data_IF_170511844377
#
_entry.id   IF_170511844377
#
_cell.length_a   1.000
_cell.length_b   1.000
_cell.length_c   1.000
_cell.angle_alpha   90.00
_cell.angle_beta   90.00
_cell.angle_gamma   90.00
#
_symmetry.space_group_name_H-M   'P 1'
#
loop_
_entity.id
_entity.type
_entity.pdbx_description
1 polymer ?
#
# COMPACT_ATOMS: atom_id res chain seq x y z
N UNK A 1 -19.61 -18.96 -5.05
CA UNK A 1 -19.62 -18.54 -6.58
C UNK A 1 -19.95 -17.32 -6.95
N UNK A 2 -20.54 -16.62 -7.14
CA UNK A 2 -20.79 -15.33 -7.18
C UNK A 2 -19.59 -14.15 -6.58
N UNK A 3 -18.97 -14.18 -5.53
CA UNK A 3 -18.06 -13.03 -5.02
C UNK A 3 -16.92 -13.67 -6.52
N UNK A 4 -16.35 -15.33 -6.03
CA UNK A 4 -15.41 -15.38 -6.84
C UNK A 4 -15.64 -14.75 -8.00
N UNK A 5 -16.47 -15.22 -8.85
CA UNK A 5 -16.67 -14.66 -9.98
C UNK A 5 -16.50 -12.85 -10.09
N UNK A 6 -17.12 -12.49 -9.24
CA UNK A 6 -16.58 -10.64 -9.00
C UNK A 6 -15.47 -10.22 -8.95
N UNK A 7 -14.47 -11.23 -8.17
CA UNK A 7 -13.47 -10.98 -7.94
C UNK A 7 -11.90 -11.31 -9.51
N UNK A 8 -12.91 -12.26 -9.51
CA UNK A 8 -12.35 -12.38 -10.92
C UNK A 8 -12.37 -11.69 -12.49
N UNK A 9 -13.43 -11.36 -12.41
CA UNK A 9 -13.91 -10.31 -13.56
C UNK A 9 -13.06 -9.16 -13.09
N UNK A 10 -13.34 -8.61 -11.88
CA UNK A 10 -12.17 -7.51 -11.14
C UNK A 10 -10.11 -7.33 -11.54
N UNK A 11 -10.20 -8.82 -11.25
CA UNK A 11 -8.83 -8.98 -11.72
C UNK A 11 -8.60 -8.97 -13.10
N UNK A 12 -9.43 -9.51 -13.57
CA UNK A 12 -9.06 -9.09 -15.33
C UNK A 12 -9.39 -7.91 -15.84
N UNK A 13 -10.35 -6.94 -15.53
CA UNK A 13 -10.04 -5.49 -15.51
C UNK A 13 -8.88 -4.46 -15.10
N UNK A 14 -8.49 -5.19 -13.26
CA UNK A 14 -6.93 -4.99 -13.08
C UNK A 14 -6.07 -4.65 -14.34
N UNK A 15 -6.01 -6.10 -14.67
CA UNK A 15 -4.70 -6.24 -15.65
C UNK A 15 -4.92 -5.41 -17.29
N UNK A 16 -6.02 -5.54 -16.97
CA UNK A 16 -6.28 -4.56 -18.73
C UNK A 16 -5.97 -2.96 -18.58
N UNK A 17 -6.49 -2.27 -17.58
CA UNK A 17 -5.90 -1.33 -16.99
C UNK A 17 -4.55 -0.90 -16.36
N UNK A 18 -3.65 -1.79 -16.09
CA UNK A 18 -2.60 -2.09 -16.12
C UNK A 18 -1.58 -1.89 -17.62
N UNK A 19 -2.30 -3.29 -18.31
CA UNK A 19 -1.41 -3.15 -19.83
C UNK A 19 -1.74 -1.62 -20.45
N UNK A 20 -2.86 -1.27 -20.32
CA UNK A 20 -2.95 -0.44 -21.12
C UNK A 20 -2.08 0.94 -20.48
N UNK A 21 -1.99 1.38 -19.06
CA UNK A 21 -1.22 2.37 -18.70
C UNK A 21 0.56 2.07 -18.79
N UNK A 22 0.86 0.69 -18.58
CA UNK A 22 2.60 0.67 -19.10
C UNK A 22 2.51 0.90 -20.62
N UNK A 23 1.62 0.57 -21.40
CA UNK A 23 1.31 1.14 -22.66
C UNK A 23 1.81 1.98 -23.16
N UNK A 24 0.63 2.75 -22.69
CA UNK A 24 0.73 4.58 -22.77
C UNK A 24 2.05 5.15 -21.98
N UNK A 25 2.30 4.57 -21.07
CA UNK A 25 3.76 5.44 -20.33
C UNK A 25 4.73 5.28 -21.70
N UNK A 26 5.19 3.37 -22.22
CA UNK A 26 6.02 3.43 -22.92
C UNK A 26 6.11 4.05 -24.08
N UNK A 27 4.91 4.32 -24.67
CA UNK A 27 4.46 5.83 -26.22
C UNK A 27 5.16 6.90 -25.56
N UNK A 28 4.77 7.11 -24.41
CA UNK A 28 5.21 8.60 -23.73
C UNK A 28 6.97 9.14 -23.78
N UNK A 29 6.80 7.47 -23.33
CA UNK A 29 8.90 7.73 -23.11
C UNK A 29 9.43 7.68 -24.17
N UNK A 30 9.15 7.13 -25.07
CA UNK A 30 9.78 6.91 -26.77
C UNK A 30 9.20 8.35 -27.18
N UNK A 31 8.63 9.44 -26.92
CA UNK A 31 8.49 10.30 -27.51
C UNK A 31 8.30 11.99 -26.70
N UNK A 32 9.06 11.36 -25.66
CA UNK A 32 9.53 12.36 -24.86
C UNK A 32 11.15 13.63 -25.66
N UNK A 33 10.91 14.45 -25.35
CA UNK A 33 11.81 15.47 -25.76
C UNK A 33 12.80 15.22 -25.12
N UNK A 34 14.47 15.87 -25.28
CA UNK A 34 15.70 15.72 -24.22
C UNK A 34 15.87 16.52 -23.34
N UNK A 35 14.84 17.77 -23.00
CA UNK A 35 14.81 18.42 -22.25
C UNK A 35 14.12 17.46 -21.02
N UNK A 36 12.83 16.98 -21.34
CA UNK A 36 11.96 15.87 -20.41
C UNK A 36 12.70 14.52 -19.77
N UNK A 37 13.51 14.26 -21.10
CA UNK A 37 14.30 12.94 -20.68
C UNK A 37 15.79 13.27 -19.47
N UNK A 38 16.24 14.34 -19.24
CA UNK A 38 16.81 14.85 -18.58
C UNK A 38 15.86 15.08 -16.69
N UNK A 39 14.46 15.41 -16.92
CA UNK A 39 13.74 15.60 -15.85
C UNK A 39 13.22 14.50 -14.99
N UNK A 40 13.33 13.38 -16.05
CA UNK A 40 12.69 12.11 -16.10
C UNK A 40 13.47 11.14 -16.20
N UNK A 41 14.21 10.24 -15.07
CA UNK A 41 15.55 9.52 -15.30
C UNK A 41 14.29 7.77 -15.84
N UNK A 42 15.49 7.47 -16.51
CA UNK A 42 15.39 5.52 -16.98
C UNK A 42 14.47 5.11 -15.44
N UNK A 43 15.37 5.13 -14.59
CA UNK A 43 14.94 4.34 -13.61
C UNK A 43 13.73 4.91 -13.02
N UNK A 44 13.04 6.24 -12.97
CA UNK A 44 11.97 6.68 -12.68
C UNK A 44 10.45 6.19 -13.42
N UNK A 45 10.87 6.10 -14.86
CA UNK A 45 10.38 5.24 -15.56
C UNK A 45 9.81 3.71 -15.36
N UNK A 46 10.69 3.15 -15.48
CA UNK A 46 10.59 1.60 -14.80
C UNK A 46 9.73 1.73 -13.46
N UNK A 47 10.21 2.81 -12.54
CA UNK A 47 9.15 2.62 -11.40
C UNK A 47 7.54 2.58 -11.24
N UNK A 48 7.58 3.38 -12.27
CA UNK A 48 6.23 4.10 -12.81
C UNK A 48 5.53 3.07 -14.01
N UNK A 49 6.44 2.01 -14.20
CA UNK A 49 5.61 0.71 -15.06
C UNK A 49 5.70 -0.38 -14.05
N UNK A 50 6.14 -0.29 -13.00
CA UNK A 50 6.73 -1.65 -11.95
C UNK A 50 5.76 -1.62 -11.03
N UNK A 51 6.05 -0.38 -10.17
CA UNK A 51 5.11 0.02 -8.78
C UNK A 51 4.05 0.60 -9.03
N UNK A 52 4.24 1.92 -9.77
CA UNK A 52 2.61 2.76 -9.43
C UNK A 52 1.18 1.81 -10.41
N UNK A 53 2.08 1.51 -11.78
CA UNK A 53 0.97 0.36 -12.46
C UNK A 53 0.13 -0.57 -11.58
N UNK A 54 1.33 -1.54 -11.02
CA UNK A 54 0.62 -2.29 -9.98
C UNK A 54 -0.61 -2.31 -8.79
N UNK A 55 0.21 -0.77 -8.28
CA UNK A 55 -0.67 -0.33 -6.80
C UNK A 55 -1.84 0.11 -7.69
N UNK A 56 -2.31 0.82 -8.77
CA UNK A 56 -3.37 0.68 -9.36
C UNK A 56 -4.30 -0.26 -9.62
N UNK A 57 -3.81 -1.64 -10.38
CA UNK A 57 -4.69 -2.57 -10.21
C UNK A 57 -5.07 -3.05 -8.74
N UNK A 58 -4.33 -3.20 -7.54
CA UNK A 58 -4.37 -3.23 -6.65
C UNK A 58 -5.51 -2.55 -5.97
N UNK A 59 -5.62 -1.44 -6.49
CA UNK A 59 -6.64 -0.29 -6.22
C UNK A 59 -8.29 -0.78 -6.47
N UNK A 60 -8.08 -0.81 -7.43
CA UNK A 60 -9.15 -1.26 -8.49
C UNK A 60 -10.18 -2.00 -7.49
N UNK A 61 -10.31 -3.37 -7.15
CA UNK A 61 -10.99 -3.76 -6.73
C UNK A 61 -11.62 -3.06 -4.97
N UNK A 62 -10.96 -2.42 -4.55
CA UNK A 62 -11.04 -1.31 -3.44
C UNK A 62 -11.86 -0.39 -3.43
N UNK A 63 -11.40 0.26 -4.49
CA UNK A 63 -13.09 1.33 -4.78
C UNK A 63 -14.23 0.95 -5.19
N UNK A 64 -14.40 -0.11 -5.11
CA UNK A 64 -15.47 -0.73 -5.48
C UNK A 64 -16.27 -1.02 -4.06
N UNK A 65 -15.36 -1.50 -3.05
CA UNK A 65 -15.60 -1.62 -1.44
C UNK A 65 -16.38 -0.32 -0.89
N UNK A 66 -15.61 1.15 -1.72
CA UNK A 66 -15.56 2.45 -0.44
C UNK A 66 -17.09 2.78 -1.13
N UNK A 67 -17.93 2.05 -1.96
CA UNK A 67 -19.04 2.66 -2.24
C UNK A 67 -20.46 1.69 -1.94
N UNK A 68 -19.70 0.23 -2.07
CA UNK A 68 -21.07 -0.73 -1.61
C UNK A 68 -21.09 -1.30 -0.22
N UNK A 69 -19.79 -0.75 0.34
CA UNK A 69 -19.98 -0.90 2.29
C UNK A 69 -21.00 0.19 2.83
N UNK A 70 -20.73 1.39 2.54
CA UNK A 70 -21.83 2.32 2.89
C UNK A 70 -23.35 2.00 2.32
N UNK A 71 -23.68 1.18 1.71
CA UNK A 71 -24.94 0.85 0.88
C UNK A 71 -25.75 -0.62 1.84
N UNK A 72 -24.25 -1.27 2.16
CA UNK A 72 -24.81 -2.49 2.82
C UNK A 72 -24.91 -1.87 4.11
N UNK A 73 -24.03 -1.11 4.35
CA UNK A 73 -24.60 -0.76 5.98
C UNK A 73 -25.64 0.01 6.41
N UNK A 74 -25.80 0.97 5.37
CA UNK A 74 -27.06 1.90 5.78
C UNK A 74 -28.83 0.54 5.89
N UNK A 75 -28.30 -0.48 4.37
CA UNK A 75 -29.73 -1.10 4.53
C UNK A 75 -29.56 -2.28 5.82
N UNK A 76 -28.30 -2.68 6.28
CA UNK A 76 -28.82 -3.39 7.51
C UNK A 76 -28.89 -2.90 8.85
N UNK A 77 -28.74 -1.62 8.60
CA UNK A 77 -29.14 -0.75 9.53
C UNK A 77 -30.53 -0.53 9.69
N UNK A 78 -30.74 -0.26 8.54
CA UNK A 78 -32.42 -0.31 8.06
C UNK A 78 -33.38 -1.43 8.80
N UNK A 79 -33.04 -2.51 8.42
CA UNK A 79 -33.66 -3.89 8.35
C UNK A 79 -33.26 -4.54 10.15
N UNK A 80 -32.10 -3.69 10.62
CA UNK A 80 -31.76 -4.23 12.06
C UNK A 80 -33.11 -2.93 12.88
N UNK A 81 -33.11 -2.18 12.58
CA UNK A 81 -34.03 -1.12 13.39
C UNK A 81 -35.88 -1.51 13.25
N UNK A 82 -35.94 -2.23 12.11
CA UNK A 82 -37.30 -2.63 11.84
C UNK A 82 -37.82 -3.86 12.98
N UNK A 83 -36.76 -4.79 12.98
CA UNK A 83 -36.58 -5.80 14.26
C UNK A 83 -36.33 -5.22 15.36
N UNK A 84 -35.50 -4.44 15.61
CA UNK A 84 -34.95 -4.30 16.76
C UNK A 84 -35.63 -2.72 17.54
N UNK A 85 -35.38 -1.78 16.79
CA UNK A 85 -36.20 -0.77 17.28
C UNK A 85 -34.95 -0.05 17.90
N UNK A 86 -35.10 1.19 18.43
CA UNK A 86 -34.63 2.02 18.90
C UNK A 86 -32.74 0.98 19.96
N UNK A 87 -33.19 -0.27 19.90
CA UNK A 87 -32.31 -0.77 20.78
C UNK A 87 -30.86 -1.03 19.87
N UNK A 88 -31.04 -0.46 18.69
CA UNK A 88 -30.11 -0.94 17.87
C UNK A 88 -28.81 0.34 17.84
N UNK A 89 -29.33 1.61 18.47
CA UNK A 89 -28.45 2.88 18.64
C UNK A 89 -27.41 2.25 19.73
N UNK A 90 -27.53 1.20 20.80
CA UNK A 90 -26.84 1.14 21.73
C UNK A 90 -25.47 -0.01 20.52
N UNK A 91 -25.29 -0.74 20.01
CA UNK A 91 -24.70 -1.04 19.26
C UNK A 91 -24.34 -0.07 18.11
N UNK A 92 -24.63 0.49 17.82
CA UNK A 92 -23.76 1.74 16.82
C UNK A 92 -23.01 2.63 17.63
N UNK A 93 -23.11 3.30 18.69
CA UNK A 93 -22.67 4.08 19.54
C UNK A 93 -21.03 3.34 19.73
N UNK A 94 -21.40 1.59 20.17
CA UNK A 94 -20.21 1.43 20.60
C UNK A 94 -19.13 1.09 19.02
N UNK A 95 -19.85 1.06 17.76
CA UNK A 95 -19.48 0.92 16.72
C UNK A 95 -18.45 2.06 16.46
N UNK A 96 -19.19 3.35 16.76
CA UNK A 96 -18.20 4.96 16.47
C UNK A 96 -17.66 4.85 17.40
N UNK A 97 -17.59 4.57 18.39
CA UNK A 97 -16.33 4.99 19.96
C UNK A 97 -15.41 4.35 19.70
N UNK A 98 -15.45 2.64 18.81
CA UNK A 98 -14.53 1.71 18.25
C UNK A 98 -13.59 2.65 17.44
N UNK A 99 -13.76 3.23 16.23
CA UNK A 99 -13.60 4.18 15.09
C UNK A 99 -11.77 4.81 15.84
N UNK A 100 -12.51 5.73 17.23
CA UNK A 100 -11.26 6.79 17.49
C UNK A 100 -10.04 5.71 18.09
N UNK A 101 -10.16 4.95 18.88
CA UNK A 101 -9.58 3.80 19.38
C UNK A 101 -8.69 3.37 18.39
N UNK A 102 -9.51 2.59 17.44
CA UNK A 102 -8.94 2.04 15.75
C UNK A 102 -7.63 2.68 15.47
N UNK A 103 -8.21 4.20 15.10
CA UNK A 103 -7.34 5.38 14.65
C UNK A 103 -5.59 5.42 15.74
N UNK A 104 -6.30 5.73 17.21
CA UNK A 104 -5.53 5.92 18.13
C UNK A 104 -4.35 4.94 17.89
N UNK A 105 -4.59 3.53 17.89
CA UNK A 105 -3.84 2.06 17.44
C UNK A 105 -2.85 2.01 16.23
N UNK A 106 -3.69 2.52 15.13
CA UNK A 106 -3.20 2.35 14.33
C UNK A 106 -1.96 4.10 13.90
N UNK A 107 -2.23 4.83 14.92
CA UNK A 107 -1.24 6.32 14.41
C UNK A 107 0.09 5.32 15.87
N UNK A 108 -0.15 4.95 16.72
CA UNK A 108 0.74 4.16 17.62
C UNK A 108 1.73 2.81 16.78
N UNK A 109 0.77 2.40 16.25
CA UNK A 109 1.48 1.30 15.38
C UNK A 109 2.05 2.04 14.11
N UNK A 110 1.48 2.50 13.23
CA UNK A 110 2.59 3.87 12.60
C UNK A 110 3.90 4.47 12.90
N UNK A 111 3.88 5.20 14.27
CA UNK A 111 4.96 5.41 14.79
C UNK A 111 5.73 4.05 15.30
N UNK A 112 6.03 3.57 15.81
CA UNK A 112 6.41 2.63 16.13
C UNK A 112 7.08 1.91 14.85
N UNK A 113 6.40 1.90 13.50
CA UNK A 113 6.64 1.56 12.66
C UNK A 113 8.06 2.04 11.87
N UNK A 114 7.96 3.46 12.16
CA UNK A 114 8.73 4.26 11.62
C UNK A 114 10.18 4.26 12.41
N UNK A 115 9.67 3.94 13.81
CA UNK A 115 10.89 3.97 14.27
C UNK A 115 12.07 2.90 14.06
N UNK A 116 11.45 1.59 13.95
CA UNK A 116 11.73 0.46 13.13
C UNK A 116 12.52 0.14 12.09
N UNK A 117 11.71 1.11 11.44
CA UNK A 117 12.56 1.21 9.73
C UNK A 117 13.84 1.95 9.99
N UNK A 118 13.86 3.13 10.54
CA UNK A 118 15.27 3.60 10.84
C UNK A 118 16.00 2.97 11.74
N UNK A 119 16.00 1.81 12.35
CA UNK A 119 16.78 1.23 13.45
C UNK A 119 17.03 -0.03 12.35
N UNK A 120 16.22 -0.40 11.55
CA UNK A 120 16.79 -1.29 10.34
C UNK A 120 17.66 -1.02 9.21
N UNK A 121 17.45 0.46 8.87
CA UNK A 121 18.18 1.39 8.06
C UNK A 121 19.79 1.79 8.44
N UNK A 122 19.65 1.71 9.76
CA UNK A 122 21.28 1.71 10.22
C UNK A 122 21.88 0.56 10.37
N UNK A 123 21.31 -0.56 11.23
CA UNK A 123 22.15 -2.18 10.70
C UNK A 123 22.12 -2.41 9.23
N UNK A 124 21.59 -2.55 8.07
CA UNK A 124 21.95 -2.30 6.91
C UNK A 124 23.15 -1.60 6.37
N UNK A 125 23.24 -0.28 6.83
CA UNK A 125 24.66 0.52 6.73
C UNK A 125 25.35 0.00 7.38
N UNK A 126 25.95 -0.19 8.14
CA UNK A 126 26.79 -0.81 9.36
C UNK A 126 27.09 -1.72 8.65
N UNK A 127 26.15 -2.75 8.12
CA UNK A 127 27.05 -4.22 7.31
C UNK A 127 27.74 -4.08 6.01
N UNK A 128 26.63 -2.66 5.11
CA UNK A 128 27.39 -2.15 4.20
C UNK A 128 29.61 -1.72 4.22
N UNK A 129 29.07 -0.90 5.93
CA UNK A 129 30.52 -0.40 5.76
C UNK A 129 31.30 -1.51 6.43
N UNK A 130 30.89 -2.54 6.90
CA UNK A 130 31.74 -3.75 7.19
C UNK A 130 32.36 -4.23 6.37
N UNK A 131 31.61 -4.92 5.16
CA UNK A 131 31.68 -5.39 4.14
C UNK A 131 32.58 -4.75 3.11
N UNK A 132 32.16 -3.60 2.65
CA UNK A 132 33.21 -3.12 2.17
C UNK A 132 34.36 -3.19 3.14
N UNK A 133 35.00 -2.55 4.14
CA UNK A 133 36.02 -2.73 4.96
C UNK A 133 36.54 -3.94 5.29
N UNK A 134 35.90 -5.11 4.95
CA UNK A 134 36.45 -6.58 5.63
C UNK A 134 37.74 -7.07 5.85
N UNK A 135 38.23 -6.60 4.48
CA UNK A 135 40.08 -6.82 4.49
C UNK A 135 40.92 -6.07 5.67
N UNK A 136 40.37 -5.15 5.94
CA UNK A 136 41.06 -4.03 7.16
C UNK A 136 40.39 -4.85 8.44
N UNK A 137 39.35 -5.14 8.50
CA UNK A 137 39.04 -5.76 9.53
C UNK A 137 39.46 -7.28 9.95
N UNK A 138 39.41 -7.97 9.05
CA UNK A 138 40.55 -9.04 9.02
C UNK A 138 41.97 -8.97 9.42
N UNK A 139 42.69 -8.01 9.15
CA UNK A 139 44.24 -7.91 9.17
C UNK A 139 44.10 -6.98 10.63
N UNK A 140 43.02 -6.43 10.84
CA UNK A 140 43.19 -5.73 12.25
C UNK A 140 42.41 -6.68 13.68
N UNK A 141 42.38 -7.65 12.97
CA UNK A 141 41.53 -8.65 14.07
C UNK A 141 40.61 -7.90 14.80
N UNK A 142 39.55 -7.15 14.26
CA UNK A 142 38.87 -6.29 14.51
C UNK A 142 37.08 -6.48 14.49
N UNK A 143 36.90 -8.20 13.80
CA UNK A 143 35.78 -8.44 14.09
C UNK A 143 34.91 -8.74 15.02
N UNK A 144 35.93 -9.13 16.49
CA UNK A 144 34.73 -9.04 17.75
C UNK A 144 34.11 -7.65 18.25
N UNK A 145 34.97 -6.16 17.83
CA UNK A 145 34.43 -4.74 17.92
C UNK A 145 33.22 -4.59 17.41
N UNK A 146 32.69 -5.29 16.32
CA UNK A 146 31.29 -4.63 15.31
C UNK A 146 30.59 -5.77 15.29
#
# INVERSE_FOLDING_TARGET
MFNSQYSYKMMVVGIRIRVALISVIYKKALSMSNSARKESTVGEIVNLMSVDANRILEAIPNLNVLWSAPMLISLSLYFLWEIMGPSVLAGLAVMVVLIPINGFIANKVKTLQIRQMKTKDQRIKLMNEVLNGIKVLKMYAWEPSF
#
